data_IF_321923318531
#
_entry.id   IF_321923318531
#
_cell.length_a   1.000
_cell.length_b   1.000
_cell.length_c   1.000
_cell.angle_alpha   90.00
_cell.angle_beta   90.00
_cell.angle_gamma   90.00
#
_symmetry.space_group_name_H-M   'P 1'
#
loop_
_entity.id
_entity.type
_entity.pdbx_description
1 polymer ?
#
# COMPACT_ATOMS: atom_id res chain seq x y z
N UNK A 1 -29.16 10.86 -30.69
CA UNK A 1 -29.14 10.84 -29.19
C UNK A 1 -27.94 9.84 -28.83
N UNK A 2 -27.20 11.06 -28.11
CA UNK A 2 -26.04 10.77 -27.60
C UNK A 2 -25.91 9.87 -26.52
N UNK A 3 -25.35 9.23 -26.25
CA UNK A 3 -25.07 8.60 -24.61
C UNK A 3 -24.32 8.85 -24.23
N UNK A 4 -24.18 9.90 -23.06
CA UNK A 4 -23.23 10.11 -22.60
C UNK A 4 -22.52 8.57 -21.44
N UNK A 5 -21.42 7.95 -21.68
CA UNK A 5 -21.71 7.24 -20.90
C UNK A 5 -20.60 7.61 -19.01
N UNK A 6 -21.61 7.83 -18.49
CA UNK A 6 -20.34 8.32 -16.58
C UNK A 6 -19.82 7.17 -16.04
N UNK A 7 -18.70 7.35 -16.00
CA UNK A 7 -18.05 5.55 -15.34
C UNK A 7 -17.69 6.48 -14.02
N UNK A 8 -18.90 5.87 -12.71
CA UNK A 8 -18.33 6.47 -11.44
C UNK A 8 -17.36 5.43 -11.28
N UNK A 9 -16.02 5.49 -10.63
CA UNK A 9 -14.74 5.16 -10.34
C UNK A 9 -14.72 5.17 -8.74
N UNK A 10 -15.30 4.51 -8.02
CA UNK A 10 -14.71 4.96 -6.07
C UNK A 10 -13.00 3.86 -6.57
N UNK A 11 -11.83 4.34 -6.23
CA UNK A 11 -10.42 3.72 -6.02
C UNK A 11 -10.48 2.98 -4.86
N UNK A 12 -11.61 2.84 -3.95
CA UNK A 12 -11.53 2.64 -2.59
C UNK A 12 -10.70 2.56 -1.90
N UNK A 13 -10.47 2.17 -1.02
CA UNK A 13 -9.57 1.94 0.47
C UNK A 13 -8.83 1.15 0.58
N UNK A 14 -8.32 0.43 -0.80
CA UNK A 14 -7.61 -0.86 -1.12
C UNK A 14 -6.04 -0.60 -0.57
N UNK A 15 -5.60 -1.25 -0.24
CA UNK A 15 -4.35 -1.38 0.06
C UNK A 15 -3.20 -2.41 -0.66
N UNK A 16 -2.77 -2.60 -1.71
CA UNK A 16 -2.40 -3.28 -2.38
C UNK A 16 -0.40 -3.14 -2.19
N UNK A 17 0.27 -4.31 -2.34
CA UNK A 17 1.57 -4.26 -1.92
C UNK A 17 2.09 -4.10 -3.69
N UNK A 18 2.92 -3.41 -4.07
CA UNK A 18 2.98 -2.42 -5.24
C UNK A 18 4.18 -3.93 -5.87
N UNK A 19 4.59 -4.90 -4.83
CA UNK A 19 5.55 -5.98 -4.98
C UNK A 19 4.97 -7.10 -5.77
N UNK A 20 4.14 -7.40 -4.75
CA UNK A 20 3.51 -9.14 -5.04
C UNK A 20 2.20 -8.71 -5.40
N UNK A 21 1.43 -7.42 -5.12
CA UNK A 21 0.31 -7.00 -6.19
C UNK A 21 -0.61 -7.90 -5.32
N UNK A 22 -0.61 -8.39 -3.77
CA UNK A 22 -1.53 -9.24 -2.48
C UNK A 22 -1.97 -8.03 -2.22
N UNK A 23 -3.36 -8.15 -1.78
CA UNK A 23 -4.62 -7.18 -0.79
C UNK A 23 -4.35 -7.13 0.82
N UNK A 24 -3.76 -6.35 1.67
CA UNK A 24 -3.92 -5.83 2.85
C UNK A 24 -4.85 -4.79 3.39
N UNK A 25 -6.13 -4.65 2.67
CA UNK A 25 -6.80 -3.71 2.95
C UNK A 25 -7.53 -3.80 4.25
N UNK A 26 -7.60 -5.29 4.98
CA UNK A 26 -8.20 -5.80 6.00
C UNK A 26 -6.85 -6.33 6.92
N UNK A 27 -5.77 -6.40 6.38
CA UNK A 27 -5.01 -7.55 7.39
C UNK A 27 -4.35 -6.73 8.37
N UNK A 28 -4.44 -7.47 9.52
CA UNK A 28 -3.34 -7.10 10.47
C UNK A 28 -1.98 -7.52 11.09
N UNK A 29 -1.28 -7.81 9.11
CA UNK A 29 -0.14 -8.31 9.38
C UNK A 29 0.81 -7.07 9.62
N UNK A 30 1.83 -7.00 10.43
CA UNK A 30 2.05 -5.80 10.76
C UNK A 30 4.11 -5.42 10.17
N UNK A 31 4.44 -3.85 10.09
CA UNK A 31 5.59 -3.98 9.51
C UNK A 31 5.52 -3.38 7.44
N UNK A 32 6.38 -3.46 7.37
CA UNK A 32 6.47 -2.96 5.50
C UNK A 32 7.24 -1.87 5.64
N UNK A 33 7.70 -1.81 4.29
CA UNK A 33 8.62 -0.48 3.92
C UNK A 33 8.15 0.23 2.45
N UNK A 34 8.72 1.53 2.42
CA UNK A 34 8.56 2.11 1.24
C UNK A 34 9.84 2.51 0.61
N UNK A 35 9.84 2.77 -1.01
CA UNK A 35 10.67 3.04 -1.73
C UNK A 35 9.88 3.77 -2.70
N UNK A 36 10.37 5.63 -2.81
CA UNK A 36 10.18 5.84 -3.59
C UNK A 36 8.52 6.53 -3.59
N UNK A 37 7.41 5.64 -4.43
CA UNK A 37 6.54 5.85 -4.66
C UNK A 37 5.37 4.50 -3.84
N UNK A 38 6.25 3.08 -3.90
CA UNK A 38 5.98 1.95 -3.81
C UNK A 38 5.93 1.82 -2.42
N UNK A 39 4.26 1.26 -2.09
CA UNK A 39 4.47 0.54 -0.90
C UNK A 39 4.98 -0.91 -0.85
N UNK A 40 5.72 -1.69 -0.14
CA UNK A 40 5.85 -2.86 0.30
C UNK A 40 5.89 -3.57 0.93
N UNK A 41 4.50 -4.61 1.11
CA UNK A 41 4.55 -5.29 2.12
C UNK A 41 5.53 -6.05 3.48
N UNK A 42 4.82 -6.64 4.33
CA UNK A 42 5.71 -6.99 5.46
C UNK A 42 6.82 -8.78 5.05
N UNK A 43 6.08 -9.32 3.81
CA UNK A 43 6.78 -10.33 3.68
C UNK A 43 7.64 -9.72 2.21
N UNK A 44 7.12 -8.78 1.68
CA UNK A 44 8.32 -9.02 0.57
C UNK A 44 9.69 -8.00 1.23
N UNK A 45 9.47 -6.91 2.21
CA UNK A 45 9.91 -6.27 2.96
C UNK A 45 11.49 -6.91 3.00
N UNK A 46 11.85 -7.88 3.54
CA UNK A 46 12.37 -8.95 4.12
C UNK A 46 13.52 -9.33 2.70
N UNK A 47 13.42 -9.27 1.40
CA UNK A 47 14.12 -9.79 0.24
C UNK A 47 14.82 -8.44 -0.78
N UNK A 48 14.37 -6.92 0.48
CA UNK A 48 14.68 -5.88 -0.44
C UNK A 48 16.45 -5.75 0.00
N UNK A 49 16.97 -5.60 -1.72
CA UNK A 49 18.01 -5.42 -1.81
C UNK A 49 18.61 -3.51 -1.52
N UNK A 50 17.72 -2.70 -1.76
CA UNK A 50 17.46 -1.42 -1.54
C UNK A 50 16.92 -0.92 -0.62
N UNK A 51 17.58 0.00 0.46
CA UNK A 51 17.40 0.68 1.95
C UNK A 51 16.29 1.32 1.44
N UNK A 52 14.97 0.69 2.02
CA UNK A 52 13.98 1.70 2.26
C UNK A 52 14.03 3.17 2.62
N UNK A 53 13.29 4.03 2.08
CA UNK A 53 12.91 5.61 2.63
C UNK A 53 12.48 5.37 3.90
N UNK A 54 11.46 5.07 4.13
CA UNK A 54 10.30 4.81 5.01
C UNK A 54 10.52 3.48 5.46
N UNK A 55 9.77 3.07 6.77
CA UNK A 55 9.89 1.87 7.47
C UNK A 55 8.10 2.10 8.12
N UNK A 56 7.72 0.89 8.38
CA UNK A 56 6.83 1.27 9.28
C UNK A 56 7.15 0.98 10.50
N UNK A 57 6.51 2.06 11.82
CA UNK A 57 6.66 1.59 12.92
C UNK A 57 6.33 0.92 13.57
N UNK A 58 7.27 0.49 15.12
CA UNK A 58 6.64 -1.10 15.66
C UNK A 58 5.45 -1.54 16.05
N UNK A 59 4.82 -2.20 15.26
CA UNK A 59 3.29 -2.83 16.03
C UNK A 59 2.74 -2.22 14.66
N UNK A 60 2.81 -1.33 13.65
CA UNK A 60 1.87 -1.15 12.46
C UNK A 60 1.44 -1.72 11.91
N UNK A 61 -0.07 -1.91 11.20
CA UNK A 61 -0.15 -2.47 10.25
C UNK A 61 0.58 -2.02 8.72
N UNK A 62 0.33 -2.96 8.02
CA UNK A 62 1.10 -2.31 6.38
C UNK A 62 -0.10 -1.50 5.83
N UNK A 63 -1.51 -1.35 6.44
CA UNK A 63 -2.67 -0.91 6.16
C UNK A 63 -1.87 0.92 6.49
N UNK A 64 -1.96 0.54 7.88
CA UNK A 64 -2.13 2.28 8.25
C UNK A 64 -0.61 3.05 8.29
N UNK A 65 0.35 2.41 7.93
CA UNK A 65 1.75 2.77 7.24
C UNK A 65 1.33 3.20 5.72
N UNK A 66 0.71 2.79 5.00
CA UNK A 66 0.80 3.32 3.91
C UNK A 66 -0.01 4.55 4.00
N UNK A 67 -1.35 4.30 4.56
CA UNK A 67 -2.26 5.49 5.02
C UNK A 67 -1.58 6.57 5.48
N UNK A 68 -0.32 6.44 6.80
CA UNK A 68 0.12 7.36 7.40
C UNK A 68 1.40 8.07 5.88
N UNK A 69 1.64 6.80 5.03
CA UNK A 69 2.76 7.54 3.69
C UNK A 69 2.05 8.13 2.76
N UNK A 70 0.83 7.91 2.71
CA UNK A 70 -0.12 8.77 1.31
C UNK A 70 -1.30 10.12 2.05
N UNK A 71 -1.26 10.30 3.11
CA UNK A 71 -1.81 11.51 3.72
C UNK A 71 -0.90 12.08 4.35
N UNK A 72 0.21 12.26 3.77
CA UNK A 72 1.04 13.57 3.91
C UNK A 72 0.30 14.71 2.94
#
# INVERSE_FOLDING_TARGET
>A
MEWEVIATCDPGDEVICDFCNDSYTESEETGGSAIGTWAICPKCTKDLKEEPDQRAKEGETFRDFVYRLRKG
#
